data_IF_414428889974
#
_entry.id   IF_414428889974
#
_cell.length_a   1.000
_cell.length_b   1.000
_cell.length_c   1.000
_cell.angle_alpha   90.00
_cell.angle_beta   90.00
_cell.angle_gamma   90.00
#
_symmetry.space_group_name_H-M   'P 1'
#
loop_
_entity.id
_entity.type
_entity.pdbx_description
1 polymer ?
#
# COMPACT_ATOMS: atom_id res chain seq x y z
N UNK A 1 -9.58 8.67 10.82
CA UNK A 1 -10.65 9.51 9.73
C UNK A 1 -11.67 9.27 10.23
N UNK A 2 -12.81 9.97 10.23
CA UNK A 2 -14.30 9.90 10.48
C UNK A 2 -14.88 10.28 9.69
N UNK A 3 -14.90 11.29 8.89
CA UNK A 3 -15.66 11.62 7.41
C UNK A 3 -15.14 12.87 7.12
N UNK A 4 -15.72 13.23 5.54
CA UNK A 4 -15.12 14.89 4.99
C UNK A 4 -16.31 15.15 4.38
N UNK A 5 -16.61 16.64 4.10
CA UNK A 5 -17.51 16.83 3.38
C UNK A 5 -16.67 17.66 2.41
N UNK A 6 -16.87 17.65 1.50
CA UNK A 6 -16.62 18.56 -0.05
C UNK A 6 -17.38 19.81 -0.14
N UNK A 7 -17.25 20.56 0.21
CA UNK A 7 -17.92 22.14 -0.64
C UNK A 7 -17.06 22.82 -1.77
N UNK A 8 -18.06 23.62 -2.22
CA UNK A 8 -17.63 24.58 -3.45
C UNK A 8 -16.01 24.83 -3.80
N UNK A 9 -15.36 25.02 -2.08
CA UNK A 9 -14.34 26.16 -2.24
C UNK A 9 -13.44 25.43 -0.91
N UNK A 10 -13.72 24.42 -0.62
CA UNK A 10 -13.14 23.70 0.43
C UNK A 10 -13.47 21.86 1.20
N UNK A 11 -12.79 21.50 1.59
CA UNK A 11 -12.53 19.92 1.88
C UNK A 11 -12.50 20.32 3.50
N UNK A 12 -13.73 20.07 4.15
CA UNK A 12 -13.57 20.06 5.37
C UNK A 12 -13.52 18.05 6.21
N UNK A 13 -11.95 18.09 7.33
CA UNK A 13 -12.22 16.73 7.41
C UNK A 13 -12.45 16.78 8.62
N UNK A 14 -12.94 15.65 9.43
CA UNK A 14 -12.92 15.51 10.91
C UNK A 14 -12.24 14.13 10.84
N UNK A 15 -11.69 14.20 12.38
CA UNK A 15 -10.52 13.17 12.68
C UNK A 15 -10.48 13.11 14.12
N UNK A 16 -10.26 12.10 14.40
CA UNK A 16 -10.59 11.29 16.50
C UNK A 16 -8.58 12.11 16.72
N UNK A 17 -8.52 12.86 17.58
CA UNK A 17 -7.72 12.96 18.19
C UNK A 17 -7.39 12.39 19.87
N UNK A 18 -6.61 12.69 20.54
CA UNK A 18 -6.67 12.91 21.83
C UNK A 18 -7.82 12.88 23.03
N UNK A 19 -7.84 14.62 22.70
CA UNK A 19 -8.66 15.57 23.28
C UNK A 19 -10.08 15.40 22.32
N UNK A 20 -10.40 14.35 21.23
CA UNK A 20 -11.98 14.04 21.66
C UNK A 20 -11.83 14.68 19.52
N UNK A 21 -12.86 14.57 19.03
CA UNK A 21 -12.98 15.11 16.98
C UNK A 21 -12.56 16.45 16.89
N UNK A 22 -11.72 16.38 16.11
CA UNK A 22 -10.96 17.50 15.05
C UNK A 22 -11.35 18.12 13.91
N UNK A 23 -11.82 19.31 13.71
CA UNK A 23 -11.91 19.44 12.04
C UNK A 23 -10.84 20.28 11.45
N UNK A 24 -10.40 19.76 10.40
CA UNK A 24 -9.42 20.85 9.25
C UNK A 24 -10.02 20.89 8.80
N UNK A 25 -10.08 22.31 7.47
CA UNK A 25 -10.18 23.03 6.13
C UNK A 25 -9.54 23.26 5.81
N UNK A 26 -9.37 22.08 4.64
CA UNK A 26 -8.38 22.46 3.04
C UNK A 26 -8.87 22.54 1.55
N UNK A 27 -8.07 22.90 0.92
CA UNK A 27 -8.36 22.95 -0.50
C UNK A 27 -8.73 21.64 -1.10
N UNK A 28 -7.87 20.58 -0.69
CA UNK A 28 -7.39 19.33 -1.47
C UNK A 28 -7.74 18.20 -0.69
N UNK A 29 -8.63 17.51 -0.52
CA UNK A 29 -8.09 15.86 0.37
C UNK A 29 -7.21 14.82 -0.65
N UNK A 30 -6.68 14.37 -0.44
CA UNK A 30 -5.79 13.05 -0.91
C UNK A 30 -6.04 11.77 -0.25
N UNK A 31 -6.74 11.35 -0.99
CA UNK A 31 -7.31 9.78 -0.30
C UNK A 31 -6.12 8.92 -0.63
N UNK A 32 -4.60 8.57 0.02
CA UNK A 32 -4.23 7.60 0.01
C UNK A 32 -3.76 6.44 1.10
N UNK A 33 -5.06 6.75 1.43
CA UNK A 33 -5.35 5.11 2.62
C UNK A 33 -5.13 3.31 2.02
N UNK A 34 -4.76 3.57 1.15
CA UNK A 34 -4.08 2.44 0.40
C UNK A 34 -5.12 1.21 0.30
N UNK A 35 -5.66 0.42 1.54
CA UNK A 35 -6.22 -1.01 1.75
C UNK A 35 -7.50 -0.84 1.49
N UNK A 36 -7.65 0.72 2.61
CA UNK A 36 -9.07 1.31 3.35
C UNK A 36 -9.55 2.21 2.24
N UNK A 37 -8.62 2.73 0.92
CA UNK A 37 -9.38 3.89 -0.24
C UNK A 37 -11.01 3.84 -0.39
N UNK A 38 -11.59 2.95 -0.41
CA UNK A 38 -12.52 2.71 -0.57
C UNK A 38 -13.99 2.99 0.61
N UNK A 39 -13.43 2.58 1.67
CA UNK A 39 -13.62 2.98 2.97
C UNK A 39 -13.65 4.20 3.28
N UNK A 40 -12.46 5.11 3.36
CA UNK A 40 -12.44 6.43 3.24
C UNK A 40 -13.63 7.13 2.17
N UNK A 41 -13.66 6.93 1.04
CA UNK A 41 -14.82 7.42 -0.10
C UNK A 41 -16.04 6.91 0.54
N UNK A 42 -16.31 6.28 1.04
CA UNK A 42 -17.90 5.96 1.59
C UNK A 42 -18.44 6.77 2.73
N UNK A 43 -16.95 7.66 3.70
CA UNK A 43 -17.18 8.32 4.40
C UNK A 43 -16.99 10.34 4.18
N UNK A 44 -16.88 9.88 2.82
CA UNK A 44 -16.78 11.62 1.97
C UNK A 44 -18.34 11.91 1.42
N UNK A 45 -18.77 12.74 2.08
CA UNK A 45 -20.31 13.96 1.79
C UNK A 45 -19.79 14.74 0.98
N UNK A 46 -20.59 14.77 -0.70
CA UNK A 46 -20.30 16.01 -1.51
C UNK A 46 -21.66 16.67 -0.90
N UNK A 47 -21.62 18.34 -1.37
CA UNK A 47 -23.30 18.58 -1.78
C UNK A 47 -23.15 18.86 -3.08
N UNK A 48 -22.31 18.59 -4.06
CA UNK A 48 -22.65 18.13 -5.54
C UNK A 48 -23.01 17.36 -5.94
N UNK A 49 -23.78 16.92 -6.82
CA UNK A 49 -24.11 15.79 -8.19
C UNK A 49 -22.97 14.93 -8.66
N UNK A 50 -21.47 15.48 -8.88
CA UNK A 50 -20.19 14.58 -8.62
C UNK A 50 -20.09 14.02 -7.58
N UNK A 51 -20.15 12.59 -7.63
CA UNK A 51 -20.13 11.42 -6.73
C UNK A 51 -18.57 10.97 -7.01
N UNK A 52 -17.87 11.19 -5.64
CA UNK A 52 -16.60 10.38 -5.64
C UNK A 52 -16.24 8.80 -6.24
N UNK A 53 -16.25 8.85 -7.41
CA UNK A 53 -15.96 7.56 -8.38
C UNK A 53 -14.79 6.52 -7.52
N UNK A 54 -15.79 5.37 -7.14
CA UNK A 54 -14.70 4.09 -6.72
C UNK A 54 -14.34 3.86 -7.92
N UNK A 55 -13.27 2.83 -8.16
CA UNK A 55 -12.90 1.37 -8.43
C UNK A 55 -12.77 0.23 -7.62
N UNK A 56 -12.88 -0.80 -8.66
CA UNK A 56 -13.30 -1.90 -7.94
C UNK A 56 -11.90 -2.32 -7.91
N UNK A 57 -11.31 -2.75 -6.19
CA UNK A 57 -10.62 -3.27 -6.27
C UNK A 57 -10.31 -4.46 -5.57
N UNK A 58 -9.06 -5.56 -5.80
CA UNK A 58 -9.00 -6.67 -4.71
C UNK A 58 -7.73 -6.52 -3.92
N UNK A 59 -8.41 -7.36 -2.50
CA UNK A 59 -6.82 -7.21 -1.64
C UNK A 59 -6.13 -8.69 -2.22
N UNK A 60 -4.90 -7.94 -2.02
CA UNK A 60 -3.77 -9.78 -2.14
C UNK A 60 -2.96 -9.42 -0.55
N UNK A 61 -3.12 -10.30 -0.33
CA UNK A 61 -2.05 -10.57 1.08
C UNK A 61 -0.60 -11.03 0.58
N UNK A 62 0.41 -10.37 1.26
CA UNK A 62 1.53 -10.89 1.14
C UNK A 62 2.28 -11.49 2.20
N UNK A 63 2.81 -12.49 2.58
CA UNK A 63 3.10 -12.71 3.88
C UNK A 63 4.96 -13.22 4.09
N UNK A 64 5.24 -12.94 4.82
CA UNK A 64 7.01 -13.27 5.37
C UNK A 64 7.04 -13.56 6.31
N UNK A 65 8.31 -14.90 6.62
CA UNK A 65 8.46 -14.95 7.79
C UNK A 65 10.26 -14.68 8.14
N UNK A 66 10.27 -14.50 9.39
CA UNK A 66 11.41 -14.33 9.97
C UNK A 66 11.90 -15.47 11.18
N UNK A 67 13.22 -16.08 10.02
CA UNK A 67 13.98 -17.34 11.32
C UNK A 67 15.37 -16.77 11.37
N UNK A 68 15.85 -16.61 12.71
CA UNK A 68 16.94 -17.06 13.63
C UNK A 68 18.30 -17.21 12.94
N UNK A 69 18.10 -17.87 11.49
CA UNK A 69 19.10 -18.00 10.84
C UNK A 69 19.86 -17.07 10.33
N UNK A 70 21.29 -16.87 10.40
CA UNK A 70 21.48 -15.56 9.12
C UNK A 70 22.05 -16.29 7.66
N UNK A 71 21.78 -15.33 6.82
CA UNK A 71 22.64 -16.25 5.45
C UNK A 71 23.39 -14.29 5.16
N UNK A 72 24.16 -14.38 4.71
CA UNK A 72 25.14 -13.58 3.99
C UNK A 72 25.04 -12.62 2.67
N UNK A 73 24.17 -13.12 1.77
CA UNK A 73 23.51 -13.08 0.35
C UNK A 73 22.28 -12.87 0.66
N UNK A 74 21.64 -12.01 -0.39
CA UNK A 74 20.07 -12.51 -0.67
C UNK A 74 19.74 -12.88 -2.04
N UNK A 75 19.11 -14.01 -1.73
CA UNK A 75 18.67 -14.91 -3.19
C UNK A 75 17.41 -14.75 -3.97
N UNK A 76 17.30 -14.58 -4.88
CA UNK A 76 15.84 -15.05 -5.73
C UNK A 76 15.62 -16.50 -5.89
N UNK A 77 14.27 -17.17 -5.32
CA UNK A 77 13.86 -18.48 -5.65
C UNK A 77 12.71 -18.11 -6.32
N UNK A 78 12.54 -19.43 -7.34
CA UNK A 78 11.54 -19.59 -7.54
C UNK A 78 10.75 -20.56 -7.25
N UNK A 79 9.59 -20.17 -6.37
CA UNK A 79 8.53 -21.51 -6.23
C UNK A 79 8.27 -22.81 -7.37
N UNK A 80 8.78 -24.22 -6.85
CA UNK A 80 8.75 -25.32 -7.39
C UNK A 80 7.47 -25.61 -7.89
N UNK A 81 6.23 -25.40 -7.04
CA UNK A 81 5.15 -25.60 -6.99
C UNK A 81 4.81 -24.65 -7.93
N UNK A 82 4.40 -23.62 -8.61
CA UNK A 82 4.17 -22.25 -8.99
C UNK A 82 4.92 -21.21 -10.04
N UNK A 83 6.23 -21.26 -9.62
CA UNK A 83 7.04 -20.21 -10.37
C UNK A 83 7.09 -19.08 -9.80
N UNK A 84 6.42 -18.83 -9.01
CA UNK A 84 6.28 -17.78 -8.10
C UNK A 84 7.94 -17.22 -7.36
N UNK A 85 8.15 -16.41 -7.53
CA UNK A 85 8.94 -15.45 -7.27
C UNK A 85 9.49 -15.31 -5.48
N UNK A 86 10.32 -15.57 -4.93
CA UNK A 86 10.19 -15.63 -3.49
C UNK A 86 11.75 -15.30 -3.03
N UNK A 87 11.90 -14.35 -2.57
CA UNK A 87 13.26 -13.36 -1.60
C UNK A 87 13.43 -14.34 -0.23
N UNK A 88 14.65 -14.27 -0.40
CA UNK A 88 15.67 -15.08 1.02
C UNK A 88 16.52 -13.77 1.17
N UNK A 89 16.17 -12.73 2.34
CA UNK A 89 17.20 -12.33 2.47
C UNK A 89 17.63 -12.09 3.58
N UNK A 90 19.05 -11.28 3.84
CA UNK A 90 19.41 -10.59 5.26
C UNK A 90 18.86 -9.96 5.62
N UNK A 91 17.93 -9.70 7.20
CA UNK A 91 17.20 -8.62 7.87
C UNK A 91 17.91 -8.91 8.93
N UNK A 92 18.13 -7.58 9.23
CA UNK A 92 18.48 -7.10 10.99
C UNK A 92 19.33 -8.68 12.04
N UNK A 93 20.20 -9.16 11.49
CA UNK A 93 20.89 -10.12 12.12
C UNK A 93 20.26 -11.67 12.03
N UNK A 94 18.96 -11.71 11.40
CA UNK A 94 18.28 -12.99 10.74
C UNK A 94 18.32 -12.89 9.06
N UNK A 95 17.32 -13.86 8.94
CA UNK A 95 16.71 -14.05 7.54
C UNK A 95 15.13 -14.12 7.09
N UNK A 96 14.63 -12.90 6.57
CA UNK A 96 13.48 -12.84 5.86
C UNK A 96 13.23 -13.65 4.81
N UNK A 97 12.40 -14.79 4.76
CA UNK A 97 11.70 -15.23 3.65
C UNK A 97 10.41 -14.58 2.94
N UNK A 98 10.17 -14.41 1.98
CA UNK A 98 9.04 -14.03 0.90
C UNK A 98 8.81 -13.46 0.08
N UNK A 99 7.88 -13.65 -0.66
CA UNK A 99 5.98 -12.99 -0.13
C UNK A 99 5.82 -14.23 -0.73
N UNK A 100 4.53 -14.45 -0.45
CA UNK A 100 3.61 -15.27 -1.05
C UNK A 100 2.68 -14.28 -1.39
N UNK A 101 1.63 -14.91 -2.05
CA UNK A 101 0.36 -13.83 -2.78
C UNK A 101 -0.71 -14.78 -2.58
N UNK A 102 -2.03 -14.17 -1.69
CA UNK A 102 -3.08 -15.01 -2.01
C UNK A 102 -4.46 -13.61 -1.67
N UNK A 103 -5.36 -14.49 -2.46
CA UNK A 103 -6.22 -12.93 -2.00
C UNK A 103 -7.42 -12.74 -0.84
N UNK A 104 -7.44 -11.82 -0.39
CA UNK A 104 -7.94 -11.26 0.96
C UNK A 104 -8.85 -11.00 0.36
N UNK A 105 -9.97 -11.69 1.28
CA UNK A 105 -11.12 -11.05 1.75
C UNK A 105 -11.78 -10.59 3.12
N UNK A 106 -11.05 -10.34 3.92
CA UNK A 106 -11.22 -9.50 5.19
C UNK A 106 -11.34 -7.90 5.48
N UNK A 107 -11.55 -7.62 7.05
CA UNK A 107 -11.11 -6.36 7.11
C UNK A 107 -9.79 -6.10 7.11
N UNK A 108 -9.43 -5.05 6.33
CA UNK A 108 -7.73 -4.94 6.00
C UNK A 108 -6.44 -4.39 7.23
N UNK A 109 -7.34 -4.34 8.07
CA UNK A 109 -6.80 -4.86 9.63
C UNK A 109 -6.56 -5.36 10.01
N UNK A 110 -7.27 -6.93 9.94
CA UNK A 110 -7.20 -7.89 10.48
C UNK A 110 -6.32 -8.89 9.88
N UNK A 111 -5.47 -8.42 9.09
CA UNK A 111 -4.19 -8.94 8.19
C UNK A 111 -3.47 -9.83 8.50
N UNK A 112 -3.17 -11.08 8.69
CA UNK A 112 -1.97 -12.09 9.27
C UNK A 112 -1.70 -13.04 8.29
N UNK A 113 -0.28 -13.45 8.57
CA UNK A 113 0.00 -14.56 7.97
C UNK A 113 -0.88 -15.52 8.17
N UNK A 114 -0.76 -16.23 7.20
CA UNK A 114 -1.92 -17.73 7.54
C UNK A 114 -0.65 -18.57 7.64
N UNK A 115 -1.14 -20.15 8.04
CA UNK A 115 -0.29 -21.39 8.42
C UNK A 115 0.11 -22.05 7.31
N UNK A 116 -0.88 -22.17 6.08
CA UNK A 116 -0.43 -22.44 4.74
C UNK A 116 0.03 -21.85 3.92
N UNK A 117 0.43 -20.17 4.02
CA UNK A 117 1.27 -19.11 3.51
C UNK A 117 2.74 -19.73 4.14
N UNK A 118 2.65 -19.82 5.75
CA UNK A 118 3.74 -20.40 6.45
C UNK A 118 4.57 -21.55 6.03
N UNK A 119 3.96 -22.58 5.93
CA UNK A 119 3.83 -23.82 5.06
C UNK A 119 4.72 -23.34 3.90
N UNK A 120 4.49 -23.07 2.98
CA UNK A 120 4.46 -22.56 1.68
C UNK A 120 5.90 -21.82 1.37
N UNK A 121 6.12 -20.93 2.39
CA UNK A 121 7.64 -20.19 2.18
C UNK A 121 8.75 -21.20 2.77
N UNK A 122 8.58 -21.95 4.18
CA UNK A 122 9.31 -23.08 4.42
C UNK A 122 10.04 -24.20 3.85
N UNK A 123 8.56 -24.89 2.49
CA UNK A 123 8.58 -25.36 1.97
C UNK A 123 9.84 -24.99 0.59
N UNK A 124 9.47 -23.66 0.45
CA UNK A 124 10.92 -23.64 -0.83
C UNK A 124 12.17 -23.22 -0.35
N UNK A 125 11.93 -22.26 1.05
CA UNK A 125 13.20 -22.39 1.79
C UNK A 125 14.06 -24.13 1.73
N UNK A 126 13.66 -24.93 2.08
CA UNK A 126 13.65 -26.10 2.49
C UNK A 126 13.98 -27.05 1.13
N UNK A 127 13.51 -26.43 -0.19
CA UNK A 127 14.04 -27.12 -1.56
C UNK A 127 15.12 -26.89 -1.83
N UNK A 128 15.86 -26.11 -1.02
CA UNK A 128 16.84 -24.67 -2.29
C UNK A 128 18.30 -25.08 -0.95
N UNK A 129 17.77 -25.14 0.12
CA UNK A 129 18.77 -25.19 1.13
C UNK A 129 18.93 -26.47 1.88
N UNK A 130 20.34 -27.25 2.19
CA UNK A 130 20.20 -28.61 2.63
C UNK A 130 19.97 -28.26 4.40
N UNK A 131 19.94 -27.57 5.06
CA UNK A 131 19.46 -27.58 6.32
C UNK A 131 17.95 -26.88 6.57
N UNK A 132 16.84 -28.09 6.63
CA UNK A 132 15.29 -27.46 7.06
C UNK A 132 15.37 -26.71 7.79
N UNK A 133 13.85 -25.85 7.86
CA UNK A 133 13.46 -24.96 8.88
C UNK A 133 11.89 -25.48 9.24
N UNK A 134 11.44 -25.27 10.35
CA UNK A 134 10.29 -25.61 10.69
C UNK A 134 9.72 -24.49 11.06
N UNK A 135 8.34 -24.41 11.79
CA UNK A 135 7.78 -23.52 12.37
C UNK A 135 8.45 -22.70 13.63
N UNK A 136 9.29 -24.21 14.16
CA UNK A 136 9.91 -23.17 15.71
C UNK A 136 10.71 -22.58 15.28
N UNK A 137 11.30 -22.49 13.94
CA UNK A 137 12.30 -21.48 13.72
C UNK A 137 12.21 -20.24 13.32
N UNK A 138 11.17 -19.87 13.26
CA UNK A 138 10.39 -19.18 13.13
C UNK A 138 10.36 -18.21 14.35
N UNK A 139 10.75 -16.54 14.22
CA UNK A 139 11.16 -15.80 15.14
C UNK A 139 10.10 -14.92 15.09
N UNK A 140 9.44 -14.65 13.68
CA UNK A 140 8.92 -13.29 13.75
C UNK A 140 7.99 -13.57 12.44
N UNK A 141 6.85 -13.19 11.51
CA UNK A 141 6.29 -13.15 10.72
C UNK A 141 5.15 -11.99 10.71
N UNK A 142 5.10 -11.54 9.30
CA UNK A 142 3.81 -10.60 9.21
C UNK A 142 3.41 -10.55 7.43
N UNK A 143 2.36 -9.90 7.76
CA UNK A 143 1.21 -10.05 6.26
C UNK A 143 1.21 -8.45 6.19
N UNK A 144 0.97 -8.02 4.87
CA UNK A 144 0.56 -6.74 4.07
C UNK A 144 -0.08 -6.83 3.00
N UNK A 145 -1.01 -6.05 2.72
CA UNK A 145 -2.04 -6.02 1.48
C UNK A 145 -1.75 -5.07 0.23
N UNK A 146 -1.62 -6.02 -0.94
CA UNK A 146 -1.57 -5.05 -2.27
C UNK A 146 -2.73 -4.80 -2.49
N UNK A 147 -3.15 -3.49 -3.22
CA UNK A 147 -4.48 -2.85 -3.35
C UNK A 147 -4.09 -3.41 -5.03
N UNK A 148 -4.94 -4.58 -5.85
CA UNK A 148 -5.03 -4.44 -7.22
C UNK A 148 -6.26 -3.66 -7.76
N UNK A 149 -6.07 -3.59 -9.37
CA UNK A 149 -7.45 -3.27 -10.20
C UNK A 149 -8.30 -4.79 -9.89
N UNK A 150 -9.38 -4.58 -9.87
CA UNK A 150 -10.40 -5.57 -9.88
C UNK A 150 -10.74 -6.14 -11.24
N UNK A 151 -10.69 -7.58 -12.05
CA UNK A 151 -11.25 -8.03 -12.71
C UNK A 151 -10.23 -8.92 -13.08
N UNK A 152 -10.33 -10.37 -13.99
CA UNK A 152 -9.83 -11.68 -14.14
C UNK A 152 -8.29 -11.83 -14.62
N UNK A 153 -7.82 -12.63 -14.33
CA UNK A 153 -6.82 -13.15 -14.00
C UNK A 153 -5.94 -13.41 -12.97
N UNK A 154 -4.95 -13.96 -12.79
CA UNK A 154 -3.71 -13.89 -11.74
C UNK A 154 -3.04 -12.51 -11.37
N UNK A 155 -3.09 -12.37 -10.07
CA UNK A 155 -2.89 -11.65 -9.22
C UNK A 155 -1.51 -10.97 -9.64
N UNK A 156 -0.52 -12.35 -10.24
CA UNK A 156 0.99 -11.70 -10.42
C UNK A 156 1.18 -11.21 -11.52
N UNK A 157 -0.21 -11.70 -12.32
CA UNK A 157 0.00 -10.86 -13.96
C UNK A 157 -0.68 -9.37 -13.82
N UNK A 158 -1.26 -8.53 -12.97
CA UNK A 158 -2.35 -7.37 -12.72
C UNK A 158 -0.79 -6.70 -12.58
N UNK A 159 -1.56 -5.36 -13.59
CA UNK A 159 -1.02 -4.13 -13.26
C UNK A 159 -0.63 -3.57 -11.69
N UNK A 160 0.73 -3.27 -11.21
CA UNK A 160 0.72 -1.96 -10.50
C UNK A 160 0.56 -0.55 -9.98
N UNK A 161 0.42 -0.18 -11.15
CA UNK A 161 0.47 1.09 -12.03
C UNK A 161 -0.36 1.54 -10.57
N UNK A 162 -0.13 3.27 -10.43
CA UNK A 162 -0.82 4.16 -10.18
C UNK A 162 -2.00 4.90 -10.35
N UNK A 163 -3.14 4.79 -9.96
CA UNK A 163 -4.04 4.91 -10.62
C UNK A 163 -4.25 6.07 -9.58
N UNK A 164 -4.51 7.42 -10.26
CA UNK A 164 -5.20 9.00 -9.63
C UNK A 164 -6.58 9.09 -10.05
N UNK A 165 -7.58 9.28 -9.04
CA UNK A 165 -8.80 9.27 -9.82
C UNK A 165 -9.45 10.68 -8.95
N UNK A 166 -9.55 12.30 -9.28
CA UNK A 166 -10.06 12.99 -9.00
C UNK A 166 -12.06 13.29 -9.10
N UNK A 167 -12.39 14.12 -7.95
CA UNK A 167 -13.69 13.90 -8.15
C UNK A 167 -14.26 15.09 -9.42
N UNK A 168 -13.06 16.04 -9.71
CA UNK A 168 -13.61 16.51 -10.47
C UNK A 168 -12.09 16.67 -11.49
N UNK A 169 -12.40 16.82 -13.17
CA UNK A 169 -10.83 16.78 -13.60
C UNK A 169 -10.63 17.73 -13.89
N UNK A 170 -11.28 19.51 -13.77
CA UNK A 170 -10.23 20.45 -14.29
C UNK A 170 -10.16 21.12 -12.70
N UNK A 171 -10.59 20.59 -11.44
CA UNK A 171 -10.44 21.47 -10.27
C UNK A 171 -10.86 20.43 -9.40
N UNK A 172 -9.70 19.34 -8.98
CA UNK A 172 -10.54 18.54 -7.94
C UNK A 172 -10.24 18.89 -7.14
N UNK A 173 -11.19 18.42 -5.92
CA UNK A 173 -11.14 18.64 -4.44
C UNK A 173 -11.03 17.29 -3.83
N UNK A 174 -10.93 16.27 -4.38
CA UNK A 174 -10.67 14.98 -3.86
C UNK A 174 -9.97 13.95 -5.05
N UNK A 175 -8.76 13.96 -4.50
CA UNK A 175 -7.76 12.68 -5.43
C UNK A 175 -7.79 11.22 -4.14
N UNK A 176 -8.39 9.93 -5.26
CA UNK A 176 -7.99 9.14 -4.82
C UNK A 176 -7.20 8.24 -5.41
N UNK A 177 -6.35 7.73 -4.77
CA UNK A 177 -4.65 6.95 -4.82
C UNK A 177 -5.06 5.39 -4.82
N UNK A 178 -4.99 4.72 -6.21
CA UNK A 178 -5.14 3.20 -6.14
C UNK A 178 -4.08 2.76 -5.98
N UNK A 179 -3.74 1.84 -6.14
CA UNK A 179 -2.50 0.61 -6.30
C UNK A 179 -1.18 1.52 -6.16
N UNK A 180 -0.14 0.82 -6.62
CA UNK A 180 1.39 2.15 -6.99
C UNK A 180 2.24 0.49 -6.45
N UNK A 181 3.59 1.31 -6.59
CA UNK A 181 4.91 0.52 -5.72
C UNK A 181 5.44 1.47 -4.80
N UNK A 182 6.19 0.76 -3.85
CA UNK A 182 6.72 1.61 -3.14
C UNK A 182 7.90 2.42 -3.64
N UNK A 183 8.49 1.79 -5.11
CA UNK A 183 9.54 2.88 -5.48
C UNK A 183 8.97 3.54 -6.62
N UNK A 184 7.79 3.63 -7.04
CA UNK A 184 7.06 4.91 -7.74
C UNK A 184 6.26 6.59 -6.72
N UNK A 185 6.78 6.21 -5.71
CA UNK A 185 6.11 7.03 -4.65
C UNK A 185 6.68 8.43 -5.70
N UNK A 186 7.41 9.08 -5.43
CA UNK A 186 7.52 10.60 -5.68
C UNK A 186 7.48 10.32 -7.26
N UNK A 187 7.21 9.82 -8.01
CA UNK A 187 6.21 10.18 -9.50
C UNK A 187 5.23 10.12 -9.47
N UNK A 188 4.54 9.44 -8.26
CA UNK A 188 3.25 8.96 -8.34
C UNK A 188 2.08 10.80 -7.45
N UNK A 189 3.22 11.32 -6.53
CA UNK A 189 3.29 12.74 -6.34
C UNK A 189 3.72 13.71 -6.84
N UNK A 190 4.28 13.47 -8.03
CA UNK A 190 4.42 14.21 -8.48
C UNK A 190 3.43 14.66 -9.73
N UNK A 191 2.79 13.38 -10.23
CA UNK A 191 1.75 13.35 -11.10
C UNK A 191 0.27 14.15 -10.28
N UNK A 192 0.75 13.38 -8.95
CA UNK A 192 -1.13 14.10 -8.07
C UNK A 192 -0.91 15.84 -8.05
N UNK A 193 0.41 16.50 -7.53
CA UNK A 193 0.63 17.67 -7.55
C UNK A 193 0.35 18.15 -8.75
N UNK A 194 0.15 17.96 -9.92
CA UNK A 194 0.51 18.51 -11.47
C UNK A 194 -1.39 18.57 -11.45
N UNK A 195 -1.92 17.44 -11.48
CA UNK A 195 -3.65 17.73 -11.28
C UNK A 195 -4.05 18.47 -10.15
N UNK A 196 -3.36 18.87 -9.04
CA UNK A 196 -3.79 19.64 -8.25
C UNK A 196 -3.66 20.78 -7.96
N UNK A 197 -2.74 21.72 -9.33
CA UNK A 197 -1.72 22.70 -8.89
C UNK A 197 -3.03 23.60 -9.29
N UNK A 198 -4.15 23.70 -10.08
CA UNK A 198 -5.21 24.67 -10.44
C UNK A 198 -6.01 25.11 -9.26
N UNK A 199 -6.16 23.80 -8.44
CA UNK A 199 -6.68 23.64 -7.25
C UNK A 199 -5.95 25.01 -6.06
N UNK A 200 -5.11 24.82 -5.62
CA UNK A 200 -3.98 25.31 -5.33
C UNK A 200 -3.59 26.64 -5.12
N UNK A 201 -3.43 27.50 -4.17
CA UNK A 201 -2.84 28.65 -4.73
C UNK A 201 -1.28 29.03 -5.45
N UNK A 202 -1.13 30.03 -6.33
CA UNK A 202 0.48 29.44 -6.65
C UNK A 202 1.40 29.78 -5.86
N UNK A 203 2.39 28.62 -5.71
CA UNK A 203 3.47 28.93 -5.11
C UNK A 203 4.66 27.92 -5.66
N UNK A 204 6.12 28.98 -5.21
CA UNK A 204 7.44 28.73 -5.87
C UNK A 204 8.09 27.32 -4.83
N UNK A 205 8.10 26.13 -5.71
CA UNK A 205 8.69 25.30 -5.62
C UNK A 205 9.98 25.49 -4.32
N UNK A 206 10.13 24.77 -3.38
CA UNK A 206 11.75 25.46 -2.36
C UNK A 206 12.50 24.25 -2.46
N UNK A 207 11.77 23.18 -3.25
CA UNK A 207 12.89 21.83 -3.44
C UNK A 207 12.86 21.40 -4.68
N UNK A 208 13.76 20.81 -5.35
CA UNK A 208 13.60 19.59 -5.93
C UNK A 208 13.66 18.18 -5.55
N UNK A 209 12.69 17.45 -5.24
CA UNK A 209 12.56 15.89 -4.56
C UNK A 209 13.22 14.83 -4.74
N UNK A 210 13.20 15.20 -6.72
CA UNK A 210 15.06 14.20 -7.00
C UNK A 210 16.12 14.32 -6.31
N UNK A 211 16.85 15.41 -6.10
CA UNK A 211 18.09 15.60 -5.17
C UNK A 211 17.92 16.04 -4.15
N UNK A 212 16.45 15.79 -3.28
CA UNK A 212 16.29 16.41 -1.69
C UNK A 212 17.12 15.04 -1.13
N UNK A 213 18.05 15.06 -0.17
CA UNK A 213 18.94 14.06 0.70
C UNK A 213 17.40 13.58 1.74
N UNK A 214 17.09 12.23 1.50
CA UNK A 214 16.52 11.64 2.88
C UNK A 214 16.95 12.02 3.94
N UNK A 215 16.01 12.26 5.45
CA UNK A 215 17.08 12.26 6.58
C UNK A 215 17.46 10.52 6.76
N UNK A 216 19.11 10.61 7.52
CA UNK A 216 19.36 8.89 7.79
C UNK A 216 18.47 8.95 9.16
N UNK A 217 18.02 8.20 9.48
CA UNK A 217 17.49 7.50 10.73
C UNK A 217 18.22 6.69 10.91
N UNK A 218 18.81 7.12 12.31
CA UNK A 218 20.05 6.18 13.38
C UNK A 218 19.14 5.12 13.86
#
# INVERSE_FOLDING_TARGET
FMQAQLADDAVSVSYAAEAGSKTITARVLINAAGPWVNHVLSSVKTQSSASAQTHEIELVQGSHIVVGRQITKPYYLEAPRDGRAVFVLPWKGNTMIGTTETQFHGEPGDVVPQAAEIDYLLEIFNHYFSASLGVADIIDSFAGLRVLPAGGGAAFGKSRDTFLLPDDADRPRLVSVYGGKLTSYRASAEKLMDMITKTLPAATPVADTRTLALPVID
#
